data_IF_767688591760
#
_entry.id   IF_767688591760
#
_cell.length_a   1.000
_cell.length_b   1.000
_cell.length_c   1.000
_cell.angle_alpha   90.00
_cell.angle_beta   90.00
_cell.angle_gamma   90.00
#
_symmetry.space_group_name_H-M   'P 1'
#
loop_
_entity.id
_entity.type
_entity.pdbx_description
1 polymer ?
#
# COMPACT_ATOMS: atom_id res chain seq x y z
N UNK A 1 4.61 9.12 -0.77
CA UNK A 1 4.35 7.72 -1.24
C UNK A 1 5.15 6.60 0.18
N UNK A 2 6.27 6.38 0.08
CA UNK A 2 7.11 5.72 1.19
C UNK A 2 6.44 4.25 0.46
N UNK A 3 5.75 3.68 0.56
CA UNK A 3 5.34 2.78 0.22
C UNK A 3 4.00 1.78 -0.04
N UNK A 4 4.06 0.57 -1.15
CA UNK A 4 2.32 0.18 -1.37
C UNK A 4 2.68 -1.11 -0.85
N UNK A 5 1.57 -1.25 -0.94
CA UNK A 5 1.09 -2.52 0.26
C UNK A 5 0.17 -3.28 -0.91
N UNK A 6 -0.45 -4.52 -0.66
CA UNK A 6 -1.89 -5.27 -0.84
C UNK A 6 -1.83 -6.49 0.01
N UNK A 7 -3.08 -6.84 0.03
CA UNK A 7 -3.91 -7.61 0.73
C UNK A 7 -4.36 -8.98 0.26
N UNK A 8 -4.73 -10.09 0.70
CA UNK A 8 -5.56 -11.10 0.58
C UNK A 8 -6.89 -10.82 -0.34
N UNK A 9 -7.76 -10.21 0.28
CA UNK A 9 -8.52 -9.48 0.00
C UNK A 9 -8.92 -8.17 -0.38
N UNK A 10 -10.18 -7.79 -0.68
CA UNK A 10 -10.22 -6.28 -0.80
C UNK A 10 -10.22 -5.67 0.41
N UNK A 11 -9.88 -4.36 0.36
CA UNK A 11 -10.38 -3.32 1.29
C UNK A 11 -11.54 -1.72 1.06
N UNK A 12 -11.79 -1.67 2.01
CA UNK A 12 -12.72 -0.58 1.97
C UNK A 12 -12.71 0.44 2.44
N UNK A 13 -12.63 1.74 1.87
CA UNK A 13 -12.28 2.80 2.95
C UNK A 13 -13.40 4.24 2.60
N UNK A 14 -13.60 4.46 3.85
CA UNK A 14 -14.99 5.78 3.88
C UNK A 14 -14.27 6.83 4.04
N UNK A 15 -14.29 7.70 3.81
CA UNK A 15 -14.20 8.75 4.55
C UNK A 15 -15.07 10.38 4.65
N UNK A 16 -14.65 10.76 5.92
CA UNK A 16 -15.35 11.39 6.60
C UNK A 16 -15.34 13.17 5.77
N UNK A 17 -14.30 13.32 5.32
CA UNK A 17 -13.74 14.31 4.37
C UNK A 17 -12.91 13.47 3.08
N UNK A 18 -13.01 14.67 1.66
CA UNK A 18 -12.49 14.02 0.95
C UNK A 18 -11.19 13.36 1.15
N UNK A 19 -9.82 12.31 0.65
CA UNK A 19 -9.29 11.94 0.72
C UNK A 19 -8.66 11.17 -0.65
N UNK A 20 -6.57 11.12 -0.80
CA UNK A 20 -6.41 10.99 -2.24
C UNK A 20 -5.61 9.36 -1.58
N UNK A 21 -5.89 8.55 -2.72
CA UNK A 21 -5.18 7.46 -2.61
C UNK A 21 -4.50 7.15 -3.77
N UNK A 22 -2.67 6.66 -3.92
CA UNK A 22 -2.14 6.66 -4.57
C UNK A 22 -1.95 5.05 -4.90
N UNK A 23 -2.54 4.54 -6.09
CA UNK A 23 -2.17 3.55 -6.50
C UNK A 23 -2.02 3.05 -8.02
N UNK A 24 -1.09 2.24 -7.67
CA UNK A 24 -0.82 1.26 -8.58
C UNK A 24 -1.53 -0.73 -8.65
N UNK A 25 -1.45 -1.21 -10.06
CA UNK A 25 -2.20 -2.51 -10.09
C UNK A 25 -0.21 -3.30 -9.78
N UNK A 26 -0.88 -4.64 -9.19
CA UNK A 26 -0.03 -5.75 -9.04
C UNK A 26 0.88 -6.00 -10.07
N UNK A 27 -0.14 -5.91 -11.06
CA UNK A 27 0.86 -6.81 -12.59
C UNK A 27 1.53 -5.79 -12.74
N UNK A 28 1.95 -4.66 -12.88
CA UNK A 28 2.77 -3.42 -12.56
C UNK A 28 4.24 -4.03 -12.31
N UNK A 29 4.10 -4.80 -11.15
CA UNK A 29 5.28 -5.40 -10.74
C UNK A 29 6.08 -6.48 -11.86
N UNK A 30 7.27 -5.75 -11.83
CA UNK A 30 8.19 -6.53 -13.01
C UNK A 30 9.70 -6.74 -12.09
N UNK A 31 9.83 -8.10 -12.33
CA UNK A 31 11.85 -8.71 -11.33
C UNK A 31 11.28 -7.89 -9.87
N UNK A 32 10.01 -7.86 -8.97
CA UNK A 32 9.97 -7.41 -8.00
C UNK A 32 9.87 -6.16 -7.96
N UNK A 33 10.10 -5.27 -8.98
CA UNK A 33 10.53 -3.41 -8.77
C UNK A 33 8.99 -3.38 -9.44
N UNK A 34 8.79 -1.79 -9.03
CA UNK A 34 7.65 -0.82 -9.70
C UNK A 34 8.12 0.48 -9.69
N UNK A 35 8.05 1.22 -10.68
CA UNK A 35 8.19 2.09 -10.64
C UNK A 35 7.25 3.55 -10.34
N UNK A 36 7.67 4.07 -9.57
CA UNK A 36 6.63 5.25 -9.37
C UNK A 36 5.82 6.03 -10.12
N UNK A 37 6.67 6.43 -11.31
CA UNK A 37 5.77 7.15 -11.82
C UNK A 37 4.36 6.43 -13.08
N UNK A 38 4.59 5.22 -12.62
CA UNK A 38 3.07 4.30 -12.76
C UNK A 38 2.09 4.65 -11.74
N UNK A 39 1.99 4.91 -10.35
CA UNK A 39 1.34 5.75 -9.53
C UNK A 39 0.49 6.54 -10.13
N UNK A 40 -0.88 6.54 -9.46
CA UNK A 40 -1.83 7.46 -9.74
C UNK A 40 -2.39 7.82 -8.69
N UNK A 41 -2.56 8.92 -8.55
CA UNK A 41 -3.17 9.84 -7.20
C UNK A 41 -4.76 9.99 -8.19
N UNK A 42 -5.80 8.99 -6.89
CA UNK A 42 -7.10 9.40 -7.14
C UNK A 42 -7.57 10.28 -5.49
N UNK A 43 -8.72 11.31 -6.47
CA UNK A 43 -9.13 11.84 -4.89
C UNK A 43 -10.73 10.84 -4.95
N UNK A 44 -11.27 10.77 -4.06
CA UNK A 44 -12.10 9.81 -2.98
C UNK A 44 -13.20 11.01 -3.06
N UNK A 45 -14.09 11.13 -3.06
CA UNK A 45 -15.04 12.21 -2.55
C UNK A 45 -15.71 11.81 -0.74
N UNK A 46 -15.73 12.44 -0.25
CA UNK A 46 -16.25 12.33 1.38
C UNK A 46 -17.71 11.69 1.12
N UNK A 47 -18.12 10.53 1.95
CA UNK A 47 -18.84 9.74 2.08
C UNK A 47 -19.15 8.62 0.88
N UNK A 48 -18.16 8.52 -0.33
CA UNK A 48 -17.95 7.19 -1.39
C UNK A 48 -17.06 6.08 -0.81
N UNK A 49 -17.79 5.29 -0.74
CA UNK A 49 -17.38 3.84 -0.44
C UNK A 49 -16.39 3.37 -1.60
N UNK A 50 -15.14 3.28 -0.84
CA UNK A 50 -14.15 2.71 -2.23
C UNK A 50 -13.39 1.35 -1.69
N UNK A 51 -13.89 0.31 -2.78
CA UNK A 51 -13.71 -0.49 -2.71
C UNK A 51 -12.23 -1.03 -3.43
N UNK A 52 -10.97 -1.19 -2.40
CA UNK A 52 -9.56 -1.65 -2.98
C UNK A 52 -9.44 -2.97 -3.26
N UNK A 53 -9.27 -3.09 -4.41
CA UNK A 53 -9.08 -4.53 -4.46
C UNK A 53 -7.93 -5.45 -4.49
N UNK A 54 -7.76 -6.55 -4.22
CA UNK A 54 -6.69 -7.82 -3.55
C UNK A 54 -5.37 -7.25 -4.87
N UNK A 55 -6.06 -6.73 -5.89
CA UNK A 55 -5.03 -6.94 -7.23
C UNK A 55 -4.38 -5.49 -7.33
N UNK A 56 -4.40 -4.35 -6.40
CA UNK A 56 -4.71 -3.20 -6.60
C UNK A 56 -3.46 -2.31 -5.30
N UNK A 57 -2.42 -2.36 -5.92
CA UNK A 57 -1.38 -1.70 -4.56
C UNK A 57 -1.92 -0.48 -3.88
N UNK A 58 -1.50 -0.10 -2.95
CA UNK A 58 -2.14 0.83 -2.20
C UNK A 58 -1.18 1.37 -0.83
N UNK A 59 -1.47 2.37 -0.30
CA UNK A 59 -0.36 2.55 0.57
C UNK A 59 -1.65 3.73 1.50
N UNK A 60 -1.50 3.85 2.91
CA UNK A 60 -2.41 4.81 3.69
C UNK A 60 -2.87 6.26 3.22
N UNK A 61 -4.19 6.21 2.97
CA UNK A 61 -4.35 7.72 2.41
C UNK A 61 -4.20 8.95 2.83
N UNK A 62 -4.15 9.56 1.79
CA UNK A 62 -3.62 11.24 1.93
C UNK A 62 -4.30 12.19 2.12
N UNK A 63 -4.13 13.61 2.84
CA UNK A 63 -4.91 14.49 2.91
C UNK A 63 -5.01 15.10 1.91
N UNK A 64 -6.21 15.66 1.31
CA UNK A 64 -6.26 16.76 0.31
C UNK A 64 -5.58 18.49 0.41
N UNK A 65 -6.19 18.38 2.22
CA UNK A 65 -5.36 20.04 2.74
C UNK A 65 -5.06 19.68 3.67
N UNK A 66 -4.52 21.11 4.57
CA UNK A 66 -4.22 20.73 6.24
C UNK A 66 -5.12 21.05 6.94
N UNK A 67 -5.93 20.49 6.20
CA UNK A 67 -7.50 20.66 7.45
C UNK A 67 -7.62 19.01 7.68
N UNK A 68 -6.62 18.49 7.13
CA UNK A 68 -6.61 16.29 7.88
C UNK A 68 -7.55 15.99 7.39
N UNK A 69 -7.77 14.80 7.61
CA UNK A 69 -8.87 14.01 7.25
C UNK A 69 -9.01 12.77 7.94
N UNK A 70 -10.09 12.11 7.86
CA UNK A 70 -10.24 10.87 8.57
C UNK A 70 -11.18 9.83 7.76
N UNK A 71 -10.44 8.35 7.53
CA UNK A 71 -10.99 7.58 6.13
C UNK A 71 -11.15 6.41 7.50
N UNK A 72 -12.20 5.91 7.65
CA UNK A 72 -12.42 3.82 8.16
C UNK A 72 -11.90 3.31 6.83
N UNK A 73 -11.24 2.41 7.83
CA UNK A 73 -10.63 1.16 6.65
C UNK A 73 -11.39 0.04 7.03
N UNK A 74 -11.79 -0.98 6.46
CA UNK A 74 -12.38 -1.68 6.90
C UNK A 74 -11.78 -3.38 5.87
N UNK A 75 -11.05 -3.89 6.78
CA UNK A 75 -10.40 -5.47 6.00
C UNK A 75 -10.81 -6.64 6.85
N UNK A 76 -10.80 -7.85 6.56
CA UNK A 76 -10.85 -9.11 7.07
C UNK A 76 -10.30 -9.40 8.03
N UNK A 77 -10.97 -10.18 9.34
CA UNK A 77 -10.14 -9.99 10.83
C UNK A 77 -8.78 -10.63 10.61
N UNK A 78 -7.90 -10.61 11.21
CA UNK A 78 -6.47 -10.76 11.27
C UNK A 78 -5.70 -10.60 9.90
N UNK A 79 -6.36 -9.41 9.13
CA UNK A 79 -5.44 -8.84 8.31
C UNK A 79 -4.15 -8.33 8.78
N UNK A 80 -3.20 -7.78 8.51
CA UNK A 80 -1.93 -6.98 9.12
C UNK A 80 -1.67 -7.24 10.72
N UNK A 81 -2.39 -8.61 11.39
CA UNK A 81 -1.60 -9.14 12.26
C UNK A 81 -0.04 -9.34 12.37
N UNK A 82 0.19 -9.91 13.73
CA UNK A 82 1.63 -10.52 13.78
C UNK A 82 2.04 -11.47 12.56
N UNK A 83 3.10 -11.37 11.81
CA UNK A 83 3.50 -12.68 10.68
C UNK A 83 3.55 -14.00 11.64
N UNK A 84 2.88 -14.87 10.65
CA UNK A 84 2.92 -16.27 10.76
C UNK A 84 4.66 -16.49 10.97
N UNK A 85 4.83 -17.84 12.25
CA UNK A 85 5.79 -17.97 12.50
C UNK A 85 6.46 -19.11 11.10
N UNK A 86 5.36 -19.65 10.69
CA UNK A 86 5.41 -20.79 9.61
C UNK A 86 5.70 -20.09 8.26
N UNK A 87 5.83 -18.74 8.22
CA UNK A 87 6.14 -17.95 7.46
C UNK A 87 7.73 -17.47 7.37
N UNK A 88 8.39 -18.13 8.04
CA UNK A 88 9.84 -18.09 8.28
C UNK A 88 10.53 -19.39 7.20
N UNK A 89 9.88 -20.36 7.54
CA UNK A 89 10.49 -21.43 6.71
C UNK A 89 9.53 -21.49 5.09
N UNK A 90 9.16 -20.63 5.06
CA UNK A 90 8.09 -20.68 3.54
C UNK A 90 9.24 -20.74 2.49
N UNK A 91 8.96 -21.61 1.09
CA UNK A 91 10.07 -21.94 0.10
C UNK A 91 9.80 -19.93 -0.44
N UNK A 92 11.13 -19.83 -1.02
CA UNK A 92 10.66 -18.27 -1.23
C UNK A 92 10.65 -19.05 -3.15
N UNK A 93 9.11 -18.36 -3.05
CA UNK A 93 8.60 -18.32 -4.24
C UNK A 93 6.93 -17.71 -4.29
N UNK A 94 6.75 -17.11 -5.62
CA UNK A 94 5.79 -15.84 -5.88
C UNK A 94 6.02 -14.91 -5.10
N UNK A 95 5.08 -13.94 -4.42
CA UNK A 95 5.39 -12.55 -4.16
C UNK A 95 6.11 -12.85 -1.98
N UNK A 96 6.39 -14.06 -1.69
CA UNK A 96 7.17 -14.11 -0.42
C UNK A 96 8.42 -13.32 0.00
N UNK A 97 8.67 -12.33 -1.25
CA UNK A 97 9.97 -11.58 -1.08
C UNK A 97 9.57 -10.54 -0.22
N UNK A 98 8.06 -10.17 -0.66
CA UNK A 98 7.77 -8.85 -0.24
C UNK A 98 6.38 -8.69 1.12
N UNK A 99 6.20 -10.35 1.69
CA UNK A 99 5.48 -10.89 2.44
C UNK A 99 6.09 -10.00 3.81
N UNK A 100 5.00 -9.38 4.26
CA UNK A 100 5.20 -8.40 5.32
C UNK A 100 4.85 -9.23 6.40
N UNK A 101 3.47 -8.62 6.70
CA UNK A 101 2.48 -9.19 8.11
C UNK A 101 1.35 -10.50 7.83
N UNK A 102 0.41 -10.97 8.10
CA UNK A 102 -0.57 -11.82 8.29
C UNK A 102 -1.51 -10.87 7.22
N UNK A 103 -1.33 -11.49 5.55
CA UNK A 103 -2.15 -10.95 4.82
C UNK A 103 -1.63 -9.76 4.13
N UNK A 104 -0.41 -9.41 4.33
CA UNK A 104 -0.43 -8.15 3.57
C UNK A 104 1.32 -8.33 3.03
N UNK A 105 1.33 -7.59 1.81
CA UNK A 105 2.58 -7.46 1.03
C UNK A 105 2.90 -6.08 1.10
N UNK A 106 4.42 -5.93 0.72
CA UNK A 106 4.52 -4.23 1.05
C UNK A 106 6.04 -4.05 0.07
N UNK A 107 5.94 -3.34 -0.55
CA UNK A 107 6.91 -2.92 -1.40
C UNK A 107 7.43 -0.65 -0.69
N UNK A 108 8.81 -1.14 -0.61
CA UNK A 108 9.25 0.26 0.06
C UNK A 108 10.27 0.95 -0.76
N UNK A 109 9.77 2.30 -1.05
CA UNK A 109 10.93 3.34 -1.45
C UNK A 109 12.38 3.20 -0.55
N UNK A 110 13.36 3.19 -1.27
CA UNK A 110 14.77 3.05 -0.96
C UNK A 110 14.74 4.01 0.40
N UNK A 111 13.98 5.20 0.26
CA UNK A 111 14.29 6.48 1.29
C UNK A 111 12.93 6.21 2.25
N UNK A 112 11.95 5.15 2.50
CA UNK A 112 11.32 4.83 3.78
C UNK A 112 11.60 4.67 4.55
N UNK A 113 11.11 5.22 6.42
CA UNK A 113 11.50 4.24 7.07
C UNK A 113 11.08 3.10 7.62
N UNK A 114 10.60 2.43 6.25
CA UNK A 114 9.89 0.99 6.78
C UNK A 114 11.12 -0.16 6.04
N UNK A 115 11.90 0.39 4.77
CA UNK A 115 13.19 0.16 3.93
C UNK A 115 13.82 0.06 5.44
N UNK A 116 14.31 0.67 6.32
CA UNK A 116 15.41 0.94 7.30
C UNK A 116 14.76 -0.65 8.67
N UNK A 117 13.47 -0.59 8.57
CA UNK A 117 12.79 -1.21 9.40
C UNK A 117 12.87 -3.37 8.55
N UNK A 118 13.48 -3.53 7.79
CA UNK A 118 14.25 -4.49 6.81
C UNK A 118 12.77 -4.75 5.70
N UNK A 119 11.92 -3.46 5.36
CA UNK A 119 11.06 -3.85 4.20
C UNK A 119 11.58 -4.38 2.98
N UNK A 120 10.69 -4.69 2.21
CA UNK A 120 11.84 -4.91 0.78
C UNK A 120 11.61 -3.65 -0.17
N UNK A 121 12.79 -2.99 -0.75
CA UNK A 121 12.88 -2.31 -1.26
C UNK A 121 12.37 -2.41 -3.01
N UNK A 122 11.34 -2.79 -3.30
CA UNK A 122 10.75 -2.94 -4.29
C UNK A 122 10.20 -1.37 -5.62
N UNK A 123 10.19 -0.15 -4.64
CA UNK A 123 9.43 0.85 -5.56
C UNK A 123 11.09 1.85 -5.82
N UNK A 124 11.21 1.84 -7.36
CA UNK A 124 11.90 2.70 -8.12
C UNK A 124 11.39 3.59 -8.60
N UNK A 125 12.62 4.49 -8.96
CA UNK A 125 12.03 6.35 -9.20
C UNK A 125 11.99 7.08 -8.42
N UNK A 126 11.31 7.89 -8.23
CA UNK A 126 10.78 9.50 -7.13
C UNK A 126 9.92 8.91 -6.11
N UNK A 127 10.59 8.86 -4.70
CA UNK A 127 9.53 8.93 -3.62
C UNK A 127 8.36 10.05 -4.20
N UNK A 128 7.50 9.76 -4.62
CA UNK A 128 5.96 10.48 -4.91
C UNK A 128 6.09 11.48 -3.31
N UNK A 129 5.70 12.89 -3.41
CA UNK A 129 5.45 13.56 -2.62
C UNK A 129 4.32 14.30 -3.58
N UNK A 130 2.95 14.24 -2.46
CA UNK A 130 1.74 15.45 -3.47
C UNK A 130 1.54 16.36 -2.66
N UNK A 131 2.50 16.91 -1.92
CA UNK A 131 2.00 18.26 -1.26
C UNK A 131 2.63 19.16 -1.93
N UNK A 132 3.67 18.92 -2.54
CA UNK A 132 4.50 19.50 -3.28
C UNK A 132 4.27 20.08 -4.75
N UNK A 133 2.94 19.80 -5.20
CA UNK A 133 2.50 19.74 -6.50
C UNK A 133 1.34 20.87 -6.39
#
# INVERSE_FOLDING_TARGET
>A
LNCLEYHRASEFNLGARDFILLLAKREQIVDGKLDTAQVKAFRAPAGTLVEVYATTLHYTPCMVDDGGFQVMVALPAGTNGPRPEAAADMPAAGDSYCYWKADKWVLCHADSPKAAEGGYVGLTGKNLDITAD
#
